data_IF_772057058403
#
_entry.id   IF_772057058403
#
_cell.length_a   1.000
_cell.length_b   1.000
_cell.length_c   1.000
_cell.angle_alpha   90.00
_cell.angle_beta   90.00
_cell.angle_gamma   90.00
#
_symmetry.space_group_name_H-M   'P 1'
#
loop_
_entity.id
_entity.type
_entity.pdbx_description
1 polymer ?
#
# COMPACT_ATOMS: atom_id res chain seq x y z
N UNK A 1 8.25 29.81 -1.66
CA UNK A 1 7.41 30.73 -0.80
C UNK A 1 6.22 29.75 -0.83
N UNK A 2 5.13 28.83 -1.39
CA UNK A 2 4.19 27.98 -0.66
C UNK A 2 4.66 26.93 -0.84
N UNK A 3 5.94 26.24 -1.72
CA UNK A 3 6.37 25.46 -1.52
C UNK A 3 7.28 24.94 -0.21
N UNK A 4 7.40 26.37 0.25
CA UNK A 4 8.79 26.44 1.51
C UNK A 4 7.60 25.94 2.90
N UNK A 5 6.47 26.72 2.97
CA UNK A 5 5.73 26.97 3.61
C UNK A 5 5.20 25.41 3.59
N UNK A 6 4.75 24.51 2.95
CA UNK A 6 4.53 23.07 2.90
C UNK A 6 5.31 22.64 3.61
N UNK A 7 7.01 22.28 3.15
CA UNK A 7 8.23 21.95 3.23
C UNK A 7 7.88 22.20 5.16
N UNK A 8 7.85 22.75 6.01
CA UNK A 8 7.84 23.08 6.80
C UNK A 8 6.89 22.39 7.80
N UNK A 9 5.31 22.76 7.52
CA UNK A 9 4.18 21.90 7.90
C UNK A 9 4.51 20.52 7.84
N UNK A 10 5.09 19.80 6.53
CA UNK A 10 5.61 18.42 6.33
C UNK A 10 6.16 18.20 7.37
N UNK A 11 7.31 18.93 8.10
CA UNK A 11 8.71 18.79 8.57
C UNK A 11 7.87 18.54 9.96
N UNK A 12 6.83 19.38 10.85
CA UNK A 12 6.83 19.53 11.66
C UNK A 12 5.85 18.67 12.18
N UNK A 13 4.59 18.05 11.11
CA UNK A 13 3.80 17.10 11.47
C UNK A 13 4.13 15.90 11.19
N UNK A 14 5.78 15.51 10.65
CA UNK A 14 5.77 13.92 10.98
C UNK A 14 7.29 14.42 11.39
N UNK A 15 7.68 14.63 12.39
CA UNK A 15 9.03 14.29 12.83
C UNK A 15 9.74 13.21 12.23
N UNK A 16 8.69 11.85 12.68
CA UNK A 16 9.61 10.42 12.69
C UNK A 16 10.06 9.93 11.68
N UNK A 17 9.26 10.56 10.71
CA UNK A 17 9.86 9.91 9.15
C UNK A 17 11.31 10.35 9.13
N UNK A 18 11.45 9.60 8.15
CA UNK A 18 12.82 9.19 7.37
C UNK A 18 13.09 10.64 6.23
N UNK A 19 14.59 11.06 6.49
CA UNK A 19 14.75 12.17 5.51
C UNK A 19 14.34 12.15 4.54
N UNK A 20 14.30 10.53 3.53
CA UNK A 20 13.99 10.06 2.33
C UNK A 20 12.81 9.94 2.30
N UNK A 21 12.09 9.45 3.00
CA UNK A 21 10.30 9.88 2.92
C UNK A 21 9.82 11.53 3.04
N UNK A 22 10.11 12.00 3.57
CA UNK A 22 10.08 13.44 3.88
C UNK A 22 10.23 14.11 2.04
N UNK A 23 11.73 13.77 1.91
CA UNK A 23 11.79 14.44 0.77
C UNK A 23 10.85 13.65 -0.49
N UNK A 24 10.29 12.35 -0.54
CA UNK A 24 9.30 11.82 -1.87
C UNK A 24 8.10 12.43 -1.24
N UNK A 25 7.73 12.84 -0.09
CA UNK A 25 6.75 13.54 0.23
C UNK A 25 6.78 14.73 -0.22
N UNK A 26 7.66 15.38 0.27
CA UNK A 26 7.24 16.52 -0.13
C UNK A 26 7.74 16.56 -1.90
N UNK A 27 7.79 15.92 -2.69
CA UNK A 27 8.52 15.91 -4.23
C UNK A 27 6.82 15.62 -4.77
N UNK A 28 6.29 15.11 -4.29
CA UNK A 28 4.81 14.63 -4.30
C UNK A 28 3.84 15.52 -3.55
N UNK A 29 3.88 16.13 -2.93
CA UNK A 29 2.92 17.32 -2.40
C UNK A 29 3.08 18.61 -3.38
N UNK A 30 4.35 19.09 -3.51
CA UNK A 30 4.41 20.02 -4.74
C UNK A 30 4.99 19.26 -6.04
N UNK A 31 4.13 19.26 -6.60
CA UNK A 31 4.23 18.81 -7.99
C UNK A 31 3.46 19.77 -9.01
N UNK A 32 3.94 20.10 -10.36
CA UNK A 32 2.90 20.94 -10.98
C UNK A 32 1.44 19.78 -11.74
N UNK A 33 1.57 18.56 -11.94
CA UNK A 33 0.60 17.76 -11.82
C UNK A 33 -0.19 18.15 -10.50
N UNK A 34 0.17 17.93 -9.77
CA UNK A 34 -0.88 17.85 -8.53
C UNK A 34 -1.75 19.65 -7.91
N UNK A 35 -0.84 20.67 -8.69
CA UNK A 35 -1.19 21.60 -8.64
C UNK A 35 -2.20 22.17 -9.90
N UNK A 36 -1.97 20.88 -11.22
CA UNK A 36 -2.95 21.52 -12.52
C UNK A 36 -4.13 20.31 -11.51
N UNK A 37 -4.12 19.41 -10.89
CA UNK A 37 -5.43 18.66 -10.22
C UNK A 37 -6.41 19.91 -9.16
N UNK A 38 -5.72 20.52 -8.81
CA UNK A 38 -6.33 21.10 -7.66
C UNK A 38 -6.79 22.37 -8.01
N UNK A 39 -6.33 22.74 -9.63
CA UNK A 39 -6.78 23.92 -10.60
C UNK A 39 -8.28 23.49 -11.14
N UNK A 40 -8.09 22.26 -11.70
CA UNK A 40 -9.37 21.46 -11.78
C UNK A 40 -10.36 20.83 -10.99
N UNK A 41 -10.36 20.76 -9.86
CA UNK A 41 -10.86 20.33 -8.16
C UNK A 41 -11.34 21.85 -8.24
N UNK A 42 -11.07 23.20 -8.35
CA UNK A 42 -11.70 23.73 -7.96
C UNK A 42 -11.94 24.93 -9.28
N UNK A 43 -11.79 24.10 -10.32
CA UNK A 43 -12.77 25.27 -11.64
C UNK A 43 -11.95 26.34 -11.89
N UNK A 44 -10.46 26.53 -11.51
CA UNK A 44 -9.88 27.77 -12.08
C UNK A 44 -9.37 27.72 -13.52
N UNK A 45 -9.05 26.35 -14.35
CA UNK A 45 -9.09 26.43 -15.20
C UNK A 45 -9.97 27.05 -16.33
N UNK A 46 -11.19 27.04 -16.14
CA UNK A 46 -12.27 28.38 -16.78
C UNK A 46 -11.96 29.67 -16.87
N UNK A 47 -11.46 30.17 -15.80
CA UNK A 47 -10.79 31.50 -15.50
C UNK A 47 -9.72 31.73 -16.63
N UNK A 48 -8.88 31.10 -17.06
CA UNK A 48 -7.87 30.62 -17.50
C UNK A 48 -7.87 31.36 -19.16
N UNK A 49 -7.37 32.93 -19.25
CA UNK A 49 -7.34 33.57 -20.66
C UNK A 49 -5.99 32.96 -21.79
N UNK A 50 -6.50 32.43 -22.40
CA UNK A 50 -5.99 32.10 -23.79
C UNK A 50 -6.62 31.65 -25.20
N UNK A 51 -5.75 31.83 -25.83
CA UNK A 51 -6.71 31.82 -27.44
C UNK A 51 -6.03 30.66 -28.15
N UNK A 52 -5.20 29.56 -27.55
CA UNK A 52 -4.52 28.04 -28.28
C UNK A 52 -5.77 27.31 -28.15
N UNK A 53 -6.04 26.85 -29.38
CA UNK A 53 -7.02 25.50 -29.60
C UNK A 53 -6.48 23.98 -28.99
N UNK A 54 -4.94 24.00 -29.00
CA UNK A 54 -4.29 22.61 -28.72
C UNK A 54 -4.86 22.80 -27.46
N UNK A 55 -4.42 23.75 -26.80
CA UNK A 55 -3.96 24.14 -25.12
C UNK A 55 -5.55 23.66 -24.57
N UNK A 56 -6.55 24.47 -24.84
CA UNK A 56 -8.10 24.31 -24.73
C UNK A 56 -8.66 22.32 -25.32
N UNK A 57 -7.53 21.88 -25.97
CA UNK A 57 -8.05 20.21 -25.80
C UNK A 57 -7.29 19.50 -25.23
N UNK A 58 -6.20 20.06 -24.60
CA UNK A 58 -5.49 18.84 -23.76
C UNK A 58 -5.95 19.66 -22.57
N UNK A 59 -6.99 20.66 -21.83
CA UNK A 59 -7.16 21.18 -20.74
C UNK A 59 -8.90 20.02 -20.78
N UNK A 60 -9.25 20.56 -21.33
CA UNK A 60 -10.86 19.62 -21.39
C UNK A 60 -10.17 17.97 -21.43
N UNK A 61 -9.33 17.56 -22.14
CA UNK A 61 -8.88 15.97 -21.98
C UNK A 61 -8.38 15.38 -20.27
N UNK A 62 -7.37 16.51 -20.35
CA UNK A 62 -7.16 16.33 -18.54
C UNK A 62 -8.12 16.67 -17.48
N UNK A 63 -9.53 17.21 -17.52
CA UNK A 63 -10.31 17.61 -16.74
C UNK A 63 -11.37 16.62 -17.08
N UNK A 64 -11.71 15.96 -17.69
CA UNK A 64 -12.42 14.80 -17.69
C UNK A 64 -11.72 13.34 -17.29
N UNK A 65 -10.55 13.48 -17.32
CA UNK A 65 -9.61 11.98 -17.06
C UNK A 65 -9.87 12.64 -15.54
N UNK A 66 -9.66 13.69 -14.42
CA UNK A 66 -9.58 13.86 -13.18
C UNK A 66 -10.83 13.89 -12.61
N UNK A 67 -11.66 14.20 -13.31
CA UNK A 67 -13.22 13.71 -12.52
C UNK A 67 -13.71 11.97 -13.32
N UNK A 68 -13.38 11.38 -14.42
CA UNK A 68 -13.39 10.83 -14.15
C UNK A 68 -12.96 9.26 -12.74
N UNK A 69 -11.57 10.56 -12.36
CA UNK A 69 -10.33 9.48 -11.41
C UNK A 69 -11.56 9.96 -9.71
N UNK A 70 -11.69 10.87 -9.88
CA UNK A 70 -12.56 11.43 -8.33
C UNK A 70 -14.15 10.63 -8.59
N UNK A 71 -14.80 10.00 -9.73
CA UNK A 71 -15.75 9.41 -9.72
C UNK A 71 -15.47 7.67 -9.13
N UNK A 72 -13.85 7.52 -8.84
CA UNK A 72 -13.86 6.17 -8.00
C UNK A 72 -12.87 6.44 -6.74
N UNK A 73 -14.00 5.65 -5.88
CA UNK A 73 -13.57 5.91 -4.18
C UNK A 73 -12.23 4.75 -4.46
N UNK A 74 -10.82 6.02 -3.72
CA UNK A 74 -10.03 5.15 -3.25
C UNK A 74 -8.89 5.03 -4.19
N UNK A 75 -8.69 5.88 -5.50
CA UNK A 75 -7.75 5.93 -6.49
C UNK A 75 -7.14 7.52 -6.39
N UNK A 76 -6.33 7.37 -5.46
CA UNK A 76 -5.71 8.49 -5.29
C UNK A 76 -4.14 8.94 -6.54
N UNK A 77 -4.64 9.07 -7.61
CA UNK A 77 -3.50 9.01 -9.08
C UNK A 77 -2.68 10.34 -8.54
N UNK A 78 -1.66 9.94 -6.99
CA UNK A 78 -0.61 11.45 -6.87
C UNK A 78 0.28 11.13 -7.79
N UNK A 79 0.73 11.44 -9.12
CA UNK A 79 1.93 11.56 -9.84
C UNK A 79 1.92 10.13 -10.52
N UNK A 80 0.83 9.19 -10.65
CA UNK A 80 0.86 8.25 -11.44
C UNK A 80 -0.31 7.72 -12.69
N UNK A 81 -0.70 9.08 -13.15
CA UNK A 81 -1.56 9.66 -14.37
C UNK A 81 -0.90 8.95 -15.45
N UNK A 82 -1.01 8.47 -16.38
CA UNK A 82 -0.53 8.32 -17.65
C UNK A 82 -0.70 9.81 -18.53
N UNK A 83 -1.39 10.10 -18.31
CA UNK A 83 -1.71 11.65 -19.13
C UNK A 83 -0.77 13.35 -18.33
N UNK A 84 0.26 13.42 -19.37
CA UNK A 84 0.92 14.89 -18.93
C UNK A 84 0.07 15.58 -18.82
N UNK A 85 -0.11 16.47 -17.58
CA UNK A 85 -0.82 17.44 -16.73
C UNK A 85 -0.69 18.93 -17.58
N UNK A 86 -1.40 19.95 -18.20
CA UNK A 86 -1.21 21.09 -18.70
C UNK A 86 0.01 21.65 -17.70
N UNK A 87 1.26 22.22 -18.48
CA UNK A 87 1.92 23.05 -17.26
C UNK A 87 1.19 24.46 -16.59
N UNK A 88 0.40 25.12 -17.74
CA UNK A 88 0.04 26.53 -17.93
C UNK A 88 -0.66 25.97 -15.80
N UNK A 89 -1.59 24.79 -15.94
CA UNK A 89 -2.96 24.63 -14.97
C UNK A 89 -1.96 24.90 -13.83
N UNK A 90 -0.83 24.36 -13.64
CA UNK A 90 0.24 24.59 -12.48
C UNK A 90 0.69 25.86 -12.03
N UNK A 91 1.15 26.61 -13.19
CA UNK A 91 1.68 27.96 -13.32
C UNK A 91 0.43 28.70 -12.45
N UNK A 92 -0.74 28.66 -13.38
CA UNK A 92 -1.61 29.48 -12.22
C UNK A 92 -2.34 29.43 -11.03
N UNK A 93 -1.68 28.15 -10.68
CA UNK A 93 -2.16 28.02 -9.01
C UNK A 93 -0.69 28.78 -7.92
N UNK A 94 0.66 28.59 -9.26
CA UNK A 94 2.10 28.95 -8.61
C UNK A 94 1.67 30.38 -8.50
N UNK A 95 0.87 31.27 -9.64
CA UNK A 95 0.53 32.33 -9.87
C UNK A 95 -0.34 33.40 -9.34
N UNK A 96 -0.80 32.34 -8.53
CA UNK A 96 -2.17 32.83 -7.77
C UNK A 96 -1.72 33.21 -6.59
N UNK A 97 -0.94 31.95 -5.77
CA UNK A 97 -0.04 32.53 -4.67
C UNK A 97 1.18 33.48 -4.61
N UNK A 98 1.42 33.93 -6.14
CA UNK A 98 2.44 34.45 -5.75
C UNK A 98 1.39 36.52 -5.50
N UNK A 99 0.42 36.12 -6.35
CA UNK A 99 -0.37 37.50 -6.27
C UNK A 99 -0.88 37.95 -4.90
N UNK A 100 -1.30 36.55 -3.99
CA UNK A 100 -1.81 36.49 -2.81
C UNK A 100 -0.63 37.02 -1.88
N UNK A 101 0.49 36.68 -2.18
CA UNK A 101 1.39 37.14 -1.23
C UNK A 101 2.17 38.47 -1.92
N UNK A 102 1.69 38.92 -2.45
CA UNK A 102 1.96 40.89 -3.31
C UNK A 102 1.22 41.39 -2.55
N UNK A 103 -0.27 41.17 -2.58
CA UNK A 103 -1.35 41.84 -2.14
C UNK A 103 -1.32 41.53 -0.54
N UNK A 104 -1.05 40.54 0.19
CA UNK A 104 -1.02 40.60 1.67
C UNK A 104 0.24 41.47 2.45
N UNK A 105 1.40 42.03 1.27
CA UNK A 105 2.48 43.00 1.59
C UNK A 105 3.80 41.89 2.06
N UNK A 106 3.41 41.16 1.34
CA UNK A 106 4.64 39.63 1.52
C UNK A 106 4.47 38.74 2.92
N UNK A 107 3.58 38.74 3.66
CA UNK A 107 3.10 37.61 4.25
C UNK A 107 2.94 36.49 3.84
N UNK A 108 3.72 35.68 4.49
CA UNK A 108 3.31 34.38 3.74
C UNK A 108 2.51 33.50 4.38
N UNK A 109 2.17 33.95 5.73
CA UNK A 109 1.44 33.01 6.96
C UNK A 109 -0.39 32.90 6.04
N UNK A 110 -0.10 34.57 5.23
CA UNK A 110 -1.87 34.83 5.08
C UNK A 110 -1.29 33.63 3.81
N UNK A 111 -0.76 33.77 2.91
CA UNK A 111 -0.59 32.76 1.86
C UNK A 111 -1.13 31.46 2.23
N UNK A 112 -0.49 30.89 3.07
CA UNK A 112 -0.69 29.37 3.54
C UNK A 112 -2.04 29.21 4.23
N UNK A 113 -2.57 30.54 4.57
CA UNK A 113 -3.85 30.12 5.12
C UNK A 113 -5.21 30.22 3.97
N UNK A 114 -4.51 30.94 2.79
CA UNK A 114 -5.98 30.34 1.54
C UNK A 114 -5.37 29.12 0.78
N UNK A 115 -4.46 28.86 0.61
CA UNK A 115 -3.28 27.30 -0.39
C UNK A 115 -4.41 26.25 1.05
N UNK A 116 -3.84 26.21 2.14
CA UNK A 116 -4.14 25.17 2.66
C UNK A 116 -5.47 24.44 2.77
N UNK A 117 -6.88 24.77 2.67
CA UNK A 117 -7.70 24.44 2.13
C UNK A 117 -7.87 23.98 0.64
N UNK A 118 -6.97 25.02 -0.34
CA UNK A 118 -7.28 24.79 -2.11
C UNK A 118 -6.58 23.06 -1.66
N UNK A 119 -5.19 22.87 -1.19
CA UNK A 119 -4.81 21.65 -1.59
C UNK A 119 -5.21 20.54 -0.62
N UNK A 120 -6.09 20.52 0.03
CA UNK A 120 -6.87 19.46 0.81
C UNK A 120 -7.94 18.52 -0.15
N UNK A 121 -7.43 17.00 -0.10
CA UNK A 121 -6.92 16.46 1.00
C UNK A 121 -5.49 16.47 0.60
N UNK A 122 -4.64 16.31 1.30
CA UNK A 122 -3.27 17.00 1.62
C UNK A 122 -2.48 15.68 1.37
N UNK A 123 -1.11 15.28 0.80
CA UNK A 123 -0.37 13.92 0.26
C UNK A 123 -0.15 14.08 1.68
N UNK A 124 -0.66 12.67 2.45
CA UNK A 124 0.06 12.02 3.63
C UNK A 124 0.82 10.71 3.44
N UNK A 125 1.70 10.39 4.28
CA UNK A 125 3.16 9.27 3.90
C UNK A 125 2.03 7.79 3.49
N UNK A 126 0.92 7.94 4.02
CA UNK A 126 -0.16 6.78 3.71
C UNK A 126 -0.85 6.69 2.52
N UNK A 127 -1.40 7.64 1.96
CA UNK A 127 -1.52 8.06 0.54
C UNK A 127 -0.55 8.63 -0.85
N UNK A 128 0.45 8.26 0.24
CA UNK A 128 1.82 9.29 -0.82
C UNK A 128 1.54 7.58 -1.72
N UNK A 129 1.69 7.38 -2.96
CA UNK A 129 1.86 6.47 -3.51
C UNK A 129 3.35 5.97 -3.37
N UNK A 130 4.07 4.74 -3.24
CA UNK A 130 5.16 4.27 -3.41
C UNK A 130 5.85 4.37 -5.36
N UNK A 131 6.99 4.68 -5.46
CA UNK A 131 7.02 4.74 -6.39
C UNK A 131 7.58 3.22 -6.83
N UNK A 132 6.66 3.07 -8.20
CA UNK A 132 6.59 1.33 -8.47
C UNK A 132 8.09 0.61 -8.41
N UNK A 133 8.92 1.26 -8.84
CA UNK A 133 10.15 0.70 -8.96
C UNK A 133 10.63 0.74 -7.56
N UNK A 134 10.48 1.65 -6.97
CA UNK A 134 11.03 1.68 -5.04
C UNK A 134 10.76 0.32 -4.42
N UNK A 135 8.75 0.67 -4.60
CA UNK A 135 8.25 -0.83 -4.06
C UNK A 135 8.36 -2.24 -4.38
N UNK A 136 8.63 -2.08 -5.81
CA UNK A 136 9.41 -3.70 -5.85
C UNK A 136 10.74 -3.53 -5.49
N UNK A 137 11.74 -2.85 -5.33
CA UNK A 137 13.00 -3.16 -4.79
C UNK A 137 12.80 -3.22 -3.38
N UNK A 138 12.07 -2.50 -2.89
CA UNK A 138 12.04 -2.74 -0.92
C UNK A 138 11.25 -4.38 -1.17
N UNK A 139 10.09 -4.34 -1.80
CA UNK A 139 9.66 -6.02 -1.73
C UNK A 139 10.59 -7.26 -2.07
N UNK A 140 11.62 -7.10 -3.17
CA UNK A 140 12.08 -8.23 -3.61
C UNK A 140 13.74 -8.26 -2.70
N UNK A 141 13.94 -7.08 -1.71
CA UNK A 141 15.17 -6.80 -0.79
C UNK A 141 14.52 -7.63 0.70
N UNK A 142 13.10 -7.31 0.72
CA UNK A 142 12.92 -8.11 1.92
C UNK A 142 12.58 -9.85 2.12
N UNK A 143 12.08 -10.06 0.45
CA UNK A 143 11.75 -11.32 0.32
C UNK A 143 13.43 -12.50 -0.37
N UNK A 144 14.51 -11.28 -0.25
CA UNK A 144 15.62 -11.93 -0.66
C UNK A 144 15.63 -12.02 -1.79
N UNK A 145 14.91 -11.69 -2.74
CA UNK A 145 14.93 -11.93 -4.20
C UNK A 145 15.79 -11.14 -4.99
N UNK A 146 16.25 -11.78 -6.15
CA UNK A 146 17.33 -11.15 -6.86
C UNK A 146 16.21 -10.01 -8.46
N UNK A 147 16.53 -8.75 -8.20
CA UNK A 147 15.73 -8.05 -9.29
C UNK A 147 16.89 -7.30 -10.25
N UNK A 148 16.47 -7.71 -11.09
CA UNK A 148 17.31 -7.27 -12.51
C UNK A 148 16.35 -6.74 -13.91
N UNK A 149 16.44 -5.39 -14.04
CA UNK A 149 16.01 -4.33 -15.06
C UNK A 149 16.73 -4.97 -16.60
N UNK A 150 16.19 -5.02 -17.31
CA UNK A 150 17.01 -5.11 -18.68
C UNK A 150 15.87 -4.28 -19.52
N UNK A 151 16.83 -3.39 -20.31
CA UNK A 151 16.29 -2.20 -21.60
C UNK A 151 16.64 -2.47 -22.75
N UNK A 152 15.81 -2.53 -23.93
CA UNK A 152 15.77 -3.01 -25.08
C UNK A 152 15.37 -1.36 -25.81
N UNK A 153 15.80 -0.99 -26.83
CA UNK A 153 15.37 0.43 -27.77
C UNK A 153 15.19 -0.38 -28.87
N UNK A 154 14.17 0.08 -29.29
CA UNK A 154 13.93 0.19 -31.23
C UNK A 154 13.36 1.21 -31.46
N UNK A 155 13.89 1.68 -32.36
CA UNK A 155 13.63 3.12 -32.84
C UNK A 155 13.18 4.11 -31.65
N UNK A 156 11.91 4.93 -31.87
CA UNK A 156 11.79 5.80 -30.75
C UNK A 156 10.95 5.20 -29.54
N UNK A 157 10.95 3.82 -29.35
CA UNK A 157 10.23 3.02 -28.29
C UNK A 157 11.62 2.37 -27.31
N UNK A 158 11.34 2.54 -26.26
CA UNK A 158 12.29 2.19 -25.16
C UNK A 158 11.66 0.87 -24.37
N UNK A 159 11.74 -0.44 -24.51
CA UNK A 159 11.10 -1.71 -23.96
C UNK A 159 11.77 -1.99 -22.26
N UNK A 160 11.32 -1.73 -21.42
CA UNK A 160 11.70 -2.39 -19.98
C UNK A 160 11.41 -3.69 -20.06
N UNK A 161 11.97 -4.63 -19.21
CA UNK A 161 11.31 -5.91 -18.92
C UNK A 161 12.12 -5.64 -17.32
N UNK A 162 11.28 -6.24 -16.70
CA UNK A 162 11.75 -6.95 -15.10
C UNK A 162 11.70 -8.24 -14.90
N UNK A 163 12.71 -8.39 -14.61
CA UNK A 163 12.86 -10.02 -13.67
C UNK A 163 13.45 -10.11 -12.26
N UNK A 164 12.89 -11.00 -11.83
CA UNK A 164 12.89 -11.39 -10.45
C UNK A 164 13.46 -12.75 -10.63
N UNK A 165 14.36 -13.04 -9.68
CA UNK A 165 15.26 -14.51 -9.57
C UNK A 165 15.46 -15.17 -11.50
N UNK A 166 15.59 -14.59 -12.02
CA UNK A 166 15.79 -15.21 -13.51
C UNK A 166 14.27 -15.32 -14.27
N UNK A 167 13.50 -15.06 -13.86
CA UNK A 167 11.84 -15.08 -14.31
C UNK A 167 11.60 -13.68 -14.80
N UNK A 168 10.67 -13.46 -15.69
CA UNK A 168 10.35 -12.20 -16.11
C UNK A 168 8.91 -12.10 -15.46
N UNK A 169 8.71 -11.08 -15.15
CA UNK A 169 7.68 -10.56 -14.22
C UNK A 169 6.70 -9.19 -14.72
N UNK A 170 7.33 -8.71 -15.43
CA UNK A 170 7.13 -7.39 -15.99
C UNK A 170 7.68 -6.76 -17.25
N UNK A 171 6.69 -6.26 -17.81
CA UNK A 171 7.22 -5.69 -19.56
C UNK A 171 6.77 -4.34 -19.31
N UNK A 172 6.89 -3.18 -20.27
CA UNK A 172 6.52 -1.91 -20.79
C UNK A 172 7.32 -1.53 -21.67
N UNK A 173 6.52 -0.34 -22.46
CA UNK A 173 7.08 0.17 -23.72
C UNK A 173 6.66 1.39 -23.43
N UNK A 174 7.44 2.49 -23.54
CA UNK A 174 7.59 4.00 -23.61
C UNK A 174 8.73 4.82 -24.39
N UNK A 175 8.36 5.88 -24.90
CA UNK A 175 9.02 6.50 -25.79
C UNK A 175 10.11 7.23 -24.55
N UNK A 176 10.13 7.21 -23.46
CA UNK A 176 10.54 7.73 -22.46
C UNK A 176 11.17 6.69 -21.58
N UNK A 177 12.40 6.10 -21.20
CA UNK A 177 12.97 5.04 -20.63
C UNK A 177 12.77 4.96 -19.64
N UNK A 178 12.65 6.23 -18.58
CA UNK A 178 12.03 5.87 -17.40
C UNK A 178 10.66 5.95 -16.88
N UNK A 179 9.94 6.65 -17.88
CA UNK A 179 8.48 5.94 -17.81
C UNK A 179 8.24 4.28 -17.99
N UNK A 180 9.28 3.89 -19.25
CA UNK A 180 8.90 2.44 -19.73
C UNK A 180 9.34 1.44 -18.35
N UNK A 181 10.38 2.17 -17.48
CA UNK A 181 10.60 2.02 -16.26
C UNK A 181 9.76 1.57 -15.22
N UNK A 182 9.13 2.45 -14.70
CA UNK A 182 7.45 2.62 -13.92
C UNK A 182 7.02 1.79 -14.79
N UNK A 183 6.40 2.07 -15.67
CA UNK A 183 5.13 0.81 -15.85
C UNK A 183 5.48 0.14 -16.15
N UNK A 184 6.81 -0.73 -16.55
CA UNK A 184 7.58 -2.36 -16.12
C UNK A 184 7.37 -2.78 -15.17
N UNK A 185 7.93 -2.07 -13.93
CA UNK A 185 7.81 -2.22 -12.13
C UNK A 185 6.33 -2.39 -11.87
N UNK A 186 5.83 -1.24 -12.52
CA UNK A 186 3.84 -1.69 -11.98
C UNK A 186 3.27 -2.61 -12.66
N UNK A 187 3.61 -3.22 -13.75
CA UNK A 187 3.01 -4.56 -14.10
C UNK A 187 3.67 -5.21 -13.53
N UNK A 188 4.59 -5.58 -12.80
CA UNK A 188 5.56 -6.61 -12.09
C UNK A 188 5.11 -6.75 -10.85
N UNK A 189 4.52 -5.57 -9.99
CA UNK A 189 4.02 -5.53 -8.73
C UNK A 189 2.38 -5.86 -8.73
N UNK A 190 1.83 -5.46 -10.09
CA UNK A 190 0.46 -6.71 -10.34
C UNK A 190 0.62 -7.68 -10.54
N UNK A 191 1.40 -8.11 -11.27
CA UNK A 191 1.92 -9.30 -11.81
C UNK A 191 2.02 -10.31 -10.40
N UNK A 192 2.66 -9.61 -9.07
CA UNK A 192 3.35 -10.12 -8.06
C UNK A 192 2.26 -10.45 -6.81
N UNK A 193 1.32 -9.59 -6.88
CA UNK A 193 -0.13 -9.68 -6.06
C UNK A 193 -1.03 -10.69 -6.28
N UNK A 194 -1.51 -10.73 -7.75
CA UNK A 194 -2.15 -11.43 -8.76
C UNK A 194 -1.27 -12.91 -8.34
N UNK A 195 -0.15 -13.46 -8.85
CA UNK A 195 0.58 -14.31 -8.05
C UNK A 195 0.27 -14.80 -6.44
N UNK A 196 0.49 -13.63 -5.33
CA UNK A 196 0.26 -13.89 -4.16
C UNK A 196 -1.58 -14.42 -4.19
N UNK A 197 -2.28 -13.42 -4.13
CA UNK A 197 -3.23 -14.05 -4.84
C UNK A 197 -3.98 -15.28 -4.84
N UNK A 198 -3.53 -15.73 -6.13
CA UNK A 198 -3.25 -17.21 -6.27
C UNK A 198 -2.99 -18.35 -5.54
N UNK A 199 -2.27 -17.88 -5.24
CA UNK A 199 -1.66 -18.72 -4.04
C UNK A 199 -2.00 -18.71 -2.36
N UNK A 200 -2.92 -18.37 -2.77
CA UNK A 200 -3.96 -17.34 -1.30
C UNK A 200 -5.08 -19.13 -1.80
N UNK A 201 -5.58 -18.46 -2.86
CA UNK A 201 -7.01 -18.94 -3.03
C UNK A 201 -6.54 -20.78 -3.33
N UNK A 202 -5.29 -20.84 -4.20
CA UNK A 202 -5.34 -22.75 -4.29
C UNK A 202 -5.02 -23.35 -3.06
N UNK A 203 -4.17 -22.56 -1.80
CA UNK A 203 -4.46 -22.79 -0.31
C UNK A 203 -5.89 -23.59 -0.23
N UNK A 204 -6.79 -22.37 -0.24
CA UNK A 204 -7.99 -22.61 0.05
C UNK A 204 -8.93 -23.26 -0.95
N UNK A 205 -8.79 -23.81 -2.01
CA UNK A 205 -9.06 -24.73 -2.81
C UNK A 205 -8.38 -25.92 -2.43
N UNK A 206 -7.31 -26.31 -2.27
CA UNK A 206 -6.89 -27.63 -1.64
C UNK A 206 -7.56 -27.56 -0.03
N UNK A 207 -7.69 -26.83 0.66
CA UNK A 207 -8.20 -27.15 1.66
C UNK A 207 -10.02 -27.74 1.42
N UNK A 208 -10.39 -27.35 -0.04
CA UNK A 208 -11.70 -27.69 -0.46
C UNK A 208 -11.86 -29.41 -0.79
N UNK A 209 -10.19 -29.38 -1.18
CA UNK A 209 -10.56 -30.92 -2.16
C UNK A 209 -9.75 -31.55 -1.39
N UNK A 210 -8.81 -31.60 -0.05
CA UNK A 210 -7.96 -32.85 1.32
C UNK A 210 -8.78 -33.12 1.63
N UNK A 211 -10.72 -33.37 2.02
CA UNK A 211 -11.58 -33.94 2.22
C UNK A 211 -11.56 -35.58 1.85
N UNK A 212 -10.01 -36.24 1.62
CA UNK A 212 -9.82 -37.43 1.98
C UNK A 212 -8.76 -37.44 1.67
N UNK A 213 -7.74 -38.15 2.90
CA UNK A 213 -6.53 -38.06 3.31
C UNK A 213 -5.73 -36.97 3.77
N UNK A 214 -5.49 -37.04 4.76
CA UNK A 214 -4.32 -37.35 5.46
C UNK A 214 -3.26 -36.16 5.85
N UNK A 215 -3.40 -35.23 7.04
CA UNK A 215 -2.34 -34.39 7.54
C UNK A 215 -2.41 -33.37 6.59
N UNK A 216 -2.41 -31.95 7.31
CA UNK A 216 -2.03 -30.75 7.29
C UNK A 216 -2.37 -29.75 7.89
N UNK A 217 -2.94 -29.56 9.64
CA UNK A 217 -2.48 -28.11 9.89
C UNK A 217 -3.16 -26.98 9.78
N UNK A 218 -4.35 -26.54 10.00
CA UNK A 218 -4.55 -24.93 9.94
C UNK A 218 -4.84 -24.59 11.10
N UNK A 219 -5.09 -25.29 12.79
CA UNK A 219 -5.84 -25.39 13.52
C UNK A 219 -5.70 -24.34 14.44
N UNK A 220 -4.40 -23.43 14.91
CA UNK A 220 -4.21 -22.33 15.14
C UNK A 220 -4.53 -21.13 14.19
N UNK A 221 -4.86 -21.09 13.15
CA UNK A 221 -4.84 -19.80 12.37
C UNK A 221 -6.89 -19.73 12.38
N UNK A 222 -7.67 -21.22 12.53
CA UNK A 222 -8.90 -21.46 12.94
C UNK A 222 -9.60 -20.63 13.79
N UNK A 223 -8.63 -20.92 14.91
CA UNK A 223 -9.20 -20.62 16.46
C UNK A 223 -8.79 -18.87 16.34
N UNK A 224 -7.67 -18.37 15.79
CA UNK A 224 -7.40 -17.00 15.70
C UNK A 224 -8.54 -16.27 14.83
N UNK A 225 -9.18 -17.12 13.47
CA UNK A 225 -10.55 -16.40 12.98
C UNK A 225 -11.73 -16.66 13.61
N UNK A 226 -11.80 -17.34 14.36
CA UNK A 226 -12.65 -17.49 15.06
C UNK A 226 -13.20 -16.76 15.95
N UNK A 227 -11.90 -16.23 16.95
CA UNK A 227 -11.96 -15.32 17.84
C UNK A 227 -12.34 -13.88 17.14
N UNK A 228 -11.19 -13.47 16.16
CA UNK A 228 -11.93 -12.64 15.65
C UNK A 228 -13.46 -12.30 14.93
N UNK A 229 -13.76 -13.28 14.61
CA UNK A 229 -15.46 -13.19 14.32
C UNK A 229 -16.21 -12.86 15.21
N UNK A 230 -15.95 -13.34 16.51
CA UNK A 230 -16.43 -13.32 17.75
C UNK A 230 -16.08 -12.49 18.60
N UNK A 231 -15.43 -11.58 18.02
CA UNK A 231 -14.73 -10.47 18.66
C UNK A 231 -14.05 -10.32 19.95
N UNK A 232 -13.65 -12.24 19.95
CA UNK A 232 -12.95 -12.22 21.54
C UNK A 232 -11.44 -11.69 21.18
N UNK A 233 -10.72 -11.57 22.38
CA UNK A 233 -9.15 -11.00 22.68
C UNK A 233 -8.88 -12.59 22.21
N UNK A 234 -7.82 -12.16 21.68
CA UNK A 234 -6.25 -13.92 21.13
C UNK A 234 -6.05 -14.47 22.16
N UNK A 235 -6.36 -15.74 21.43
CA UNK A 235 -5.50 -17.18 22.49
C UNK A 235 -4.48 -16.78 23.08
N UNK A 236 -4.81 -16.87 24.70
CA UNK A 236 -3.46 -17.12 25.23
C UNK A 236 -2.99 -18.72 25.32
N UNK A 237 -1.56 -18.42 25.07
CA UNK A 237 -0.62 -19.85 24.87
C UNK A 237 0.45 -19.56 26.03
N UNK A 238 0.25 -20.77 26.76
CA UNK A 238 1.34 -21.02 27.67
C UNK A 238 2.49 -22.19 26.86
N UNK A 239 3.32 -22.10 27.24
CA UNK A 239 4.40 -23.09 27.81
C UNK A 239 4.49 -23.60 28.84
N UNK A 240 3.73 -25.13 28.71
CA UNK A 240 3.48 -26.38 29.98
C UNK A 240 5.00 -26.86 30.31
N UNK A 241 5.36 -27.50 29.32
CA UNK A 241 7.12 -28.14 29.31
C UNK A 241 7.59 -28.34 28.18
N UNK A 242 8.71 -28.28 28.23
CA UNK A 242 10.06 -28.00 27.71
C UNK A 242 11.01 -29.15 28.09
N UNK A 243 11.01 -30.68 26.77
CA UNK A 243 11.88 -31.42 27.77
C UNK A 243 12.46 -32.06 26.29
N UNK A 244 13.01 -33.12 26.44
CA UNK A 244 14.01 -34.47 25.38
C UNK A 244 15.45 -34.08 25.26
N UNK A 245 15.89 -35.04 24.92
CA UNK A 245 17.25 -35.19 24.12
C UNK A 245 17.63 -33.73 23.51
N UNK A 246 18.23 -33.30 23.35
CA UNK A 246 19.41 -32.40 22.33
C UNK A 246 19.02 -33.03 21.14
N UNK A 247 18.82 -34.09 20.44
CA UNK A 247 18.42 -34.32 19.05
C UNK A 247 16.44 -34.44 19.10
N UNK A 248 15.75 -34.24 20.01
CA UNK A 248 14.07 -34.78 20.24
C UNK A 248 13.99 -34.20 21.34
N UNK A 249 13.98 -32.60 21.50
CA UNK A 249 13.05 -31.85 21.87
C UNK A 249 11.72 -31.91 21.64
N UNK A 250 10.90 -31.63 22.39
CA UNK A 250 9.34 -31.69 22.54
C UNK A 250 8.88 -30.81 23.52
N UNK A 251 7.87 -29.90 23.07
CA UNK A 251 6.97 -29.11 23.47
C UNK A 251 5.82 -28.82 24.03
N UNK A 252 5.22 -29.05 24.61
CA UNK A 252 3.47 -28.54 25.46
C UNK A 252 3.24 -27.28 25.55
N UNK A 253 1.97 -27.29 24.66
CA UNK A 253 1.57 -25.74 24.75
C UNK A 253 -0.26 -25.60 25.47
N UNK A 254 -0.57 -25.20 26.83
CA UNK A 254 -1.64 -24.67 26.75
C UNK A 254 -2.32 -23.62 26.28
N UNK A 255 -3.57 -24.12 25.47
CA UNK A 255 -4.00 -22.84 25.32
C UNK A 255 -5.30 -22.20 25.69
N UNK A 256 -5.87 -21.21 26.35
CA UNK A 256 -7.44 -20.90 26.38
C UNK A 256 -7.40 -19.20 25.83
N UNK A 257 -9.09 -19.21 25.75
CA UNK A 257 -9.48 -18.06 25.04
C UNK A 257 -10.71 -17.23 26.07
N UNK A 258 -10.79 -16.26 25.76
CA UNK A 258 -11.68 -15.35 26.74
C UNK A 258 -12.66 -14.92 25.99
N UNK A 259 -13.93 -15.82 26.21
CA UNK A 259 -15.32 -15.87 25.18
C UNK A 259 -16.12 -14.54 26.26
N UNK A 260 -16.38 -13.55 25.14
CA UNK A 260 -17.74 -12.58 25.66
C UNK A 260 -18.53 -12.71 26.78
N UNK A 261 -19.21 -14.07 26.03
CA UNK A 261 -20.39 -14.62 27.43
C UNK A 261 -19.98 -15.45 27.89
N UNK A 262 -19.15 -16.11 28.49
CA UNK A 262 -18.72 -17.16 29.61
C UNK A 262 -17.39 -16.72 30.17
N UNK A 263 -16.90 -15.86 30.05
CA UNK A 263 -15.39 -15.50 30.48
C UNK A 263 -14.52 -16.47 29.78
N UNK A 264 -13.19 -17.14 30.78
CA UNK A 264 -12.51 -17.63 30.22
C UNK A 264 -12.50 -19.15 30.04
N UNK A 265 -12.16 -19.94 29.24
CA UNK A 265 -12.43 -21.29 28.96
C UNK A 265 -11.53 -21.70 29.26
N UNK A 266 -11.73 -23.36 29.80
CA UNK A 266 -10.83 -24.42 30.19
C UNK A 266 -9.79 -24.63 29.90
N UNK A 267 -8.61 -24.54 30.32
CA UNK A 267 -7.17 -24.55 29.82
C UNK A 267 -6.79 -26.23 29.22
N UNK A 268 -6.92 -26.04 27.62
CA UNK A 268 -6.62 -27.10 26.96
C UNK A 268 -5.03 -27.78 26.58
N UNK A 269 -4.51 -28.52 27.09
CA UNK A 269 -3.24 -28.99 27.13
C UNK A 269 -2.95 -30.02 25.72
N UNK A 270 -1.91 -29.39 24.89
CA UNK A 270 -2.06 -30.25 24.07
C UNK A 270 -0.62 -31.16 24.21
N UNK A 271 -0.53 -32.01 23.13
CA UNK A 271 0.60 -32.89 23.14
C UNK A 271 1.72 -32.59 22.94
N UNK A 272 2.84 -33.58 23.18
CA UNK A 272 4.08 -33.40 23.48
C UNK A 272 4.43 -33.10 21.80
N UNK A 273 4.97 -31.87 21.29
CA UNK A 273 5.00 -32.03 19.80
C UNK A 273 7.18 -31.71 19.46
N UNK A 274 7.38 -31.99 18.40
CA UNK A 274 8.71 -31.77 18.06
C UNK A 274 9.18 -30.30 17.65
N UNK A 275 8.15 -29.41 17.93
CA UNK A 275 8.29 -27.61 17.70
C UNK A 275 7.42 -27.04 18.29
N UNK A 276 7.18 -26.11 18.61
CA UNK A 276 6.42 -25.06 19.69
C UNK A 276 5.36 -24.69 18.42
N UNK A 277 5.41 -25.09 16.84
CA UNK A 277 3.94 -24.61 16.03
C UNK A 277 3.35 -25.70 15.84
N UNK A 278 3.94 -26.99 16.39
CA UNK A 278 3.13 -28.04 16.13
C UNK A 278 2.87 -28.19 17.66
N UNK A 279 3.36 -27.97 18.85
CA UNK A 279 2.78 -27.63 20.07
C UNK A 279 1.19 -26.87 20.03
N UNK A 280 1.32 -25.71 19.51
CA UNK A 280 0.40 -24.65 19.85
C UNK A 280 -0.86 -25.42 19.10
N UNK A 281 -0.18 -25.70 18.08
CA UNK A 281 -1.63 -26.00 16.92
C UNK A 281 -2.32 -27.81 17.60
N UNK A 282 -1.48 -28.27 18.39
CA UNK A 282 -2.12 -29.62 18.75
C UNK A 282 -2.64 -28.77 20.10
N UNK A 283 -2.70 -27.77 20.61
CA UNK A 283 -3.68 -27.58 21.99
C UNK A 283 -4.65 -26.65 20.80
N UNK A 284 -3.97 -25.72 20.12
CA UNK A 284 -5.75 -25.11 19.24
C UNK A 284 -6.59 -26.25 18.89
N UNK A 285 -6.50 -27.74 18.33
CA UNK A 285 -7.17 -28.60 18.59
C UNK A 285 -8.50 -28.84 19.42
N UNK A 286 -7.91 -29.22 20.52
CA UNK A 286 -8.41 -29.25 21.41
C UNK A 286 -9.36 -28.14 22.14
N UNK A 287 -9.17 -27.46 22.13
CA UNK A 287 -9.88 -25.50 22.37
C UNK A 287 -11.00 -25.89 21.18
N UNK A 288 -10.82 -25.87 20.30
CA UNK A 288 -11.75 -25.69 18.73
C UNK A 288 -12.92 -27.28 19.16
N UNK A 289 -12.30 -27.97 19.50
CA UNK A 289 -13.24 -28.98 19.84
C UNK A 289 -14.20 -28.89 20.90
N UNK A 290 -13.53 -28.46 22.06
CA UNK A 290 -14.35 -27.61 23.41
C UNK A 290 -15.71 -26.38 22.88
N UNK A 291 -14.78 -25.56 22.32
CA UNK A 291 -15.27 -24.47 21.90
C UNK A 291 -17.00 -25.02 21.04
N UNK A 292 -16.64 -25.50 19.95
CA UNK A 292 -17.59 -26.24 19.18
C UNK A 292 -18.96 -27.82 19.86
N UNK A 293 -18.52 -27.61 21.49
CA UNK A 293 -19.32 -28.34 22.08
C UNK A 293 -20.13 -27.38 22.63
N UNK A 294 -19.11 -26.36 22.98
CA UNK A 294 -20.03 -25.33 24.41
C UNK A 294 -20.97 -24.36 23.39
N UNK A 295 -21.10 -24.53 21.68
CA UNK A 295 -21.93 -23.28 21.22
C UNK A 295 -22.44 -23.96 19.73
N UNK A 296 -22.81 -25.42 20.08
CA UNK A 296 -23.29 -26.31 19.11
C UNK A 296 -24.99 -26.51 19.74
#
# INVERSE_FOLDING_TARGET
>A
MPQDHLQGHLFFTYTDLPPGRLTDLRAAAVNNENFARVAVKHTLHVHLRHGSSALEKQITEFVKEVQDELSKPGFNSFGLGDCKAPKVLGDIVESIAGAIFLDSGRDTSVVWRVFQPLLHPMVTPETLPMHPVRELQERCQQQAEGLEYRACRIGNLATVEVFIDGVQIGVAQNPQKKMAQKLAARNALAALKEKEAAKTKEKEEENGKKKKNGSQTFTRQTLNDICLRRNWPMPLYRCVNEGGPAHAKRFTFAVRVNTTDRGWTDECVGEPMPSVKKAKDSAAVLLLELLNKLYS
#
